data_IF_726306155113
#
_entry.id   IF_726306155113
#
_cell.length_a   1.000
_cell.length_b   1.000
_cell.length_c   1.000
_cell.angle_alpha   90.00
_cell.angle_beta   90.00
_cell.angle_gamma   90.00
#
_symmetry.space_group_name_H-M   'P 1'
#
loop_
_entity.id
_entity.type
_entity.pdbx_description
1 polymer ?
#
# COMPACT_ATOMS: atom_id res chain seq x y z
N UNK A 1 -9.31 -20.07 -63.20
CA UNK A 1 -8.74 -20.39 -61.99
C UNK A 1 -7.49 -19.36 -61.73
N UNK A 2 -7.59 -19.24 -60.38
CA UNK A 2 -6.75 -18.13 -59.79
C UNK A 2 -6.99 -16.56 -59.43
N UNK A 3 -7.92 -16.51 -58.83
CA UNK A 3 -8.04 -15.04 -57.87
C UNK A 3 -8.91 -15.18 -56.30
N UNK A 4 -8.82 -16.54 -55.65
CA UNK A 4 -9.21 -16.37 -54.31
C UNK A 4 -8.38 -16.91 -53.46
N UNK A 5 -7.18 -17.04 -53.90
CA UNK A 5 -5.83 -17.29 -52.91
C UNK A 5 -5.23 -16.42 -51.50
N UNK A 6 -5.40 -15.23 -52.46
CA UNK A 6 -4.03 -14.04 -51.38
C UNK A 6 -4.67 -13.22 -50.87
N UNK A 7 -6.16 -13.10 -50.82
CA UNK A 7 -6.59 -12.21 -49.38
C UNK A 7 -6.76 -12.58 -47.92
N UNK A 8 -6.60 -14.26 -47.89
CA UNK A 8 -6.67 -14.76 -46.80
C UNK A 8 -5.48 -14.82 -45.70
N UNK A 9 -4.00 -14.44 -46.60
CA UNK A 9 -2.81 -14.79 -45.92
C UNK A 9 -2.12 -13.34 -45.43
N UNK A 10 -2.85 -11.92 -46.33
CA UNK A 10 -2.58 -10.73 -45.51
C UNK A 10 -3.24 -10.21 -44.36
N UNK A 11 -4.27 -11.24 -43.93
CA UNK A 11 -5.07 -10.38 -42.51
C UNK A 11 -4.94 -10.99 -41.24
N UNK A 12 -3.66 -12.14 -41.46
CA UNK A 12 -2.85 -13.02 -40.62
C UNK A 12 -1.72 -12.03 -39.58
N UNK A 13 -0.86 -11.49 -40.87
CA UNK A 13 0.29 -10.98 -40.25
C UNK A 13 0.24 -9.79 -40.09
N UNK A 14 -1.25 -9.13 -40.20
CA UNK A 14 -1.11 -7.38 -39.35
C UNK A 14 -1.50 -7.39 -37.87
N UNK A 15 -2.13 -8.88 -37.80
CA UNK A 15 -2.88 -8.99 -36.17
C UNK A 15 -1.64 -9.41 -34.95
N UNK A 16 -0.79 -10.24 -35.18
CA UNK A 16 0.37 -10.66 -34.89
C UNK A 16 1.65 -9.55 -34.35
N UNK A 17 1.54 -8.86 -35.76
CA UNK A 17 2.32 -7.13 -35.04
C UNK A 17 1.92 -6.75 -34.03
N UNK A 18 0.59 -6.03 -33.91
CA UNK A 18 -0.41 -5.42 -33.27
C UNK A 18 -0.30 -5.82 -31.69
N UNK A 19 -0.30 -7.06 -31.38
CA UNK A 19 -0.47 -7.62 -29.73
C UNK A 19 0.96 -7.46 -29.48
N UNK A 20 1.52 -7.80 -30.32
CA UNK A 20 3.47 -7.19 -29.44
C UNK A 20 3.87 -6.53 -29.20
N UNK A 21 2.81 -5.04 -29.40
CA UNK A 21 3.43 -3.63 -28.81
C UNK A 21 3.22 -3.10 -27.59
N UNK A 22 1.56 -4.13 -27.13
CA UNK A 22 0.88 -3.73 -25.91
C UNK A 22 1.47 -4.16 -24.64
N UNK A 23 2.47 -5.40 -24.79
CA UNK A 23 2.41 -6.02 -23.50
C UNK A 23 3.64 -5.67 -22.63
N UNK A 24 4.47 -4.67 -23.10
CA UNK A 24 5.95 -4.22 -23.00
C UNK A 24 6.09 -3.53 -21.60
N UNK A 25 5.08 -2.44 -20.90
CA UNK A 25 5.21 -1.42 -20.13
C UNK A 25 5.31 -2.12 -18.66
N UNK A 26 4.69 -3.32 -18.71
CA UNK A 26 5.01 -3.94 -16.99
C UNK A 26 6.42 -4.41 -16.58
N UNK A 27 7.32 -4.72 -17.36
CA UNK A 27 8.43 -5.20 -17.28
C UNK A 27 9.63 -3.93 -16.57
N UNK A 28 9.42 -2.42 -16.85
CA UNK A 28 9.95 -1.61 -16.72
C UNK A 28 9.71 -1.03 -15.00
N UNK A 29 8.74 -1.63 -14.65
CA UNK A 29 8.26 -0.44 -13.18
C UNK A 29 8.61 -0.66 -12.15
N UNK A 30 9.41 -2.16 -12.11
CA UNK A 30 10.39 -2.54 -10.22
C UNK A 30 11.34 -2.90 -10.61
N UNK A 31 12.47 -2.03 -11.45
CA UNK A 31 13.64 -1.99 -10.76
C UNK A 31 14.58 -1.18 -10.75
N UNK A 32 13.99 0.24 -10.48
CA UNK A 32 14.65 1.57 -10.50
C UNK A 32 14.81 1.77 -9.12
N UNK A 33 16.25 1.17 -8.57
CA UNK A 33 16.17 1.44 -6.88
C UNK A 33 17.77 2.11 -6.54
N UNK A 34 18.41 2.86 -6.30
CA UNK A 34 19.27 3.20 -5.58
C UNK A 34 20.30 1.92 -4.97
N UNK A 35 21.81 1.94 -5.36
CA UNK A 35 22.28 0.81 -4.96
C UNK A 35 23.57 1.55 -4.11
N UNK A 36 24.19 0.73 -2.98
CA UNK A 36 24.96 0.87 -2.54
C UNK A 36 26.00 0.22 -1.91
N UNK A 37 27.26 -0.34 -1.90
CA UNK A 37 28.23 -1.05 -2.25
C UNK A 37 27.36 -2.62 -2.85
N UNK A 38 27.01 -2.76 -4.06
CA UNK A 38 26.31 -3.36 -4.55
C UNK A 38 24.94 -3.98 -3.75
N UNK A 39 24.36 -3.41 -3.18
CA UNK A 39 23.09 -3.79 -2.34
C UNK A 39 22.40 -2.62 -2.75
N UNK A 40 20.76 -3.26 -2.70
CA UNK A 40 19.38 -1.88 -2.94
C UNK A 40 19.12 -0.80 -1.55
N UNK A 41 19.54 0.36 -1.41
CA UNK A 41 19.40 0.94 -0.42
C UNK A 41 18.16 0.89 0.63
N UNK A 42 17.64 0.27 1.35
CA UNK A 42 16.27 0.52 1.94
C UNK A 42 15.93 1.78 1.88
N UNK A 43 14.75 1.59 1.16
CA UNK A 43 13.63 2.78 2.15
C UNK A 43 13.70 3.51 3.46
N UNK A 44 13.67 4.87 3.71
CA UNK A 44 13.59 4.49 5.32
C UNK A 44 12.22 4.54 6.05
N UNK A 45 11.05 4.18 5.10
CA UNK A 45 9.72 3.98 5.16
C UNK A 45 9.05 5.54 5.79
N UNK A 46 8.64 5.62 6.47
CA UNK A 46 7.86 6.76 6.91
C UNK A 46 8.92 7.52 8.25
N UNK A 47 9.98 7.54 7.73
CA UNK A 47 11.43 7.77 9.00
C UNK A 47 10.83 9.54 8.97
N UNK A 48 10.65 10.83 9.73
CA UNK A 48 10.61 12.38 9.59
C UNK A 48 9.64 12.64 9.18
N UNK A 49 8.37 11.72 8.95
CA UNK A 49 7.06 12.00 8.30
C UNK A 49 6.15 12.08 8.91
N UNK A 50 5.83 13.01 9.98
CA UNK A 50 5.29 13.26 10.84
C UNK A 50 3.70 12.89 10.37
N UNK A 51 2.74 12.35 11.40
CA UNK A 51 1.51 11.92 11.24
C UNK A 51 0.80 13.09 11.17
N UNK A 52 0.03 13.75 9.95
CA UNK A 52 -0.91 15.06 10.16
C UNK A 52 -1.67 15.24 10.98
N UNK A 53 -2.95 15.80 11.34
CA UNK A 53 -4.05 16.55 12.10
C UNK A 53 -5.28 15.86 11.14
N UNK A 54 -5.53 15.52 10.51
CA UNK A 54 -6.58 14.78 9.77
C UNK A 54 -7.24 15.64 9.99
N UNK A 55 -8.82 14.98 9.41
CA UNK A 55 -9.22 14.07 9.41
C UNK A 55 -8.58 13.82 7.82
N UNK A 56 -8.41 12.53 7.49
CA UNK A 56 -7.98 12.04 6.32
C UNK A 56 -9.60 11.67 5.19
N UNK A 57 -9.55 11.93 3.85
CA UNK A 57 -10.61 10.82 3.19
C UNK A 57 -9.92 9.86 2.60
N UNK A 58 -9.99 8.53 2.46
CA UNK A 58 -9.66 7.32 1.51
C UNK A 58 -11.09 6.89 0.54
N UNK A 59 -10.72 6.65 -0.57
CA UNK A 59 -11.79 5.71 -1.41
C UNK A 59 -11.34 4.58 -0.97
N UNK A 60 -12.13 3.04 -0.80
CA UNK A 60 -12.08 1.97 -0.43
C UNK A 60 -12.40 1.28 -1.86
N UNK A 61 -11.76 0.13 -2.12
CA UNK A 61 -11.93 -0.85 -3.33
C UNK A 61 -13.33 -1.05 -3.44
N UNK A 62 -14.04 -1.21 -2.20
CA UNK A 62 -15.73 -1.35 -2.42
C UNK A 62 -16.49 -0.31 -2.53
N UNK A 63 -15.73 0.85 -3.73
CA UNK A 63 -16.47 1.70 -3.92
C UNK A 63 -17.98 2.47 -2.38
N UNK A 64 -16.87 2.71 -1.62
CA UNK A 64 -17.14 3.57 -0.20
C UNK A 64 -16.07 4.70 0.19
N UNK A 65 -16.15 5.90 0.43
CA UNK A 65 -15.16 6.47 0.63
C UNK A 65 -15.34 6.10 2.35
N UNK A 66 -13.98 6.01 3.14
CA UNK A 66 -13.97 6.22 4.30
C UNK A 66 -13.37 7.44 4.91
N UNK A 67 -13.61 8.06 6.12
CA UNK A 67 -12.77 9.33 7.09
C UNK A 67 -12.10 8.69 8.00
N UNK A 68 -10.87 9.03 8.02
CA UNK A 68 -10.07 8.51 8.90
C UNK A 68 -9.68 9.42 9.90
N UNK A 69 -10.06 9.56 11.61
CA UNK A 69 -9.59 10.28 12.42
C UNK A 69 -8.48 10.02 13.15
N UNK A 70 -7.68 11.13 14.08
CA UNK A 70 -6.21 10.88 14.51
C UNK A 70 -7.46 10.09 16.49
N UNK A 71 -6.66 9.19 16.74
CA UNK A 71 -7.37 8.78 17.70
C UNK A 71 -6.00 9.03 18.90
N UNK A 72 -4.92 8.75 18.66
CA UNK A 72 -3.79 8.71 19.76
C UNK A 72 -2.53 8.69 18.54
N UNK A 73 -1.41 9.42 19.20
CA UNK A 73 0.39 9.41 18.93
C UNK A 73 1.11 8.44 19.55
N UNK A 74 1.80 7.47 18.65
CA UNK A 74 2.81 6.95 19.72
C UNK A 74 3.46 6.15 18.85
N UNK A 75 4.25 5.53 19.16
CA UNK A 75 5.98 5.26 18.58
C UNK A 75 5.73 3.50 18.96
N UNK A 76 6.03 3.39 17.58
CA UNK A 76 5.71 1.19 16.81
C UNK A 76 4.71 0.88 17.51
N UNK A 77 4.11 1.33 17.42
CA UNK A 77 2.52 0.42 17.71
C UNK A 77 2.71 -0.67 16.60
N UNK A 78 2.10 -2.15 17.52
CA UNK A 78 2.28 -3.22 16.84
C UNK A 78 0.81 -4.03 16.43
N UNK A 79 -0.26 -3.63 17.55
CA UNK A 79 -1.41 -4.83 17.64
C UNK A 79 -2.52 -3.99 18.48
N UNK A 80 -3.83 -3.85 18.31
CA UNK A 80 -4.74 -3.54 19.40
C UNK A 80 -5.78 -4.70 18.87
N UNK A 81 -6.75 -3.94 20.28
CA UNK A 81 -8.15 -4.73 20.29
C UNK A 81 -8.84 -4.03 21.10
N UNK A 82 -10.41 -4.14 20.63
CA UNK A 82 -11.19 -3.32 21.45
C UNK A 82 -12.03 -4.50 22.83
N UNK A 83 -12.13 -3.96 23.84
CA UNK A 83 -12.54 -4.27 25.23
C UNK A 83 -14.03 -3.86 25.10
N UNK A 84 -14.96 -5.02 26.09
CA UNK A 84 -16.32 -4.96 26.15
C UNK A 84 -17.12 -3.12 26.28
N UNK A 85 -15.95 -2.66 27.26
CA UNK A 85 -16.46 -1.34 27.68
C UNK A 85 -16.08 -0.26 26.52
N UNK A 86 -15.59 -0.73 25.27
CA UNK A 86 -15.33 -0.17 23.97
C UNK A 86 -14.31 1.00 24.38
N UNK A 87 -13.21 0.42 25.40
CA UNK A 87 -12.05 0.76 25.28
C UNK A 87 -11.08 0.35 24.27
N UNK A 88 -9.89 0.75 23.97
CA UNK A 88 -8.61 -0.08 23.36
C UNK A 88 -7.46 -0.53 24.11
N UNK A 89 -6.79 -1.57 23.84
CA UNK A 89 -5.47 -2.32 24.34
C UNK A 89 -4.94 -2.39 22.95
N UNK A 90 -4.13 -1.02 23.12
CA UNK A 90 -2.86 -1.40 22.57
C UNK A 90 -1.28 -2.00 22.78
N UNK A 91 -0.33 -2.49 21.91
CA UNK A 91 0.77 -3.26 22.29
C UNK A 91 1.80 -2.11 21.09
N UNK A 92 2.82 -1.93 21.56
CA UNK A 92 4.05 -1.48 21.01
C UNK A 92 5.14 -2.50 20.66
N UNK A 93 5.92 -2.37 19.08
CA UNK A 93 6.92 -3.28 19.61
C UNK A 93 7.85 -3.30 20.34
N UNK A 94 8.61 -2.41 20.97
CA UNK A 94 9.03 -1.94 22.42
C UNK A 94 8.36 -2.85 23.23
N UNK A 95 7.53 -3.75 23.62
CA UNK A 95 7.26 -4.16 24.40
C UNK A 95 6.29 -2.85 25.74
N UNK A 96 5.98 -1.79 25.28
CA UNK A 96 4.69 -1.01 25.84
C UNK A 96 3.35 -1.31 26.06
N UNK A 97 2.21 -1.58 27.08
CA UNK A 97 1.38 -1.23 26.96
C UNK A 97 0.28 -0.20 27.14
N UNK A 98 -1.08 0.18 25.99
CA UNK A 98 -1.49 1.46 26.17
C UNK A 98 -2.89 0.95 26.52
N UNK A 99 -3.77 1.96 27.29
CA UNK A 99 -5.34 1.86 27.43
C UNK A 99 -5.30 2.99 26.59
N UNK A 100 -6.49 2.81 25.70
CA UNK A 100 -7.50 4.30 25.34
C UNK A 100 -8.42 4.23 25.56
N UNK A 101 -9.18 5.44 26.23
CA UNK A 101 -11.19 5.33 26.60
C UNK A 101 -10.77 6.88 26.88
N UNK A 102 -12.25 7.36 26.94
CA UNK A 102 -12.59 8.83 26.95
C UNK A 102 -12.20 9.89 26.67
N UNK A 103 -11.20 9.37 25.21
CA UNK A 103 -10.01 10.54 24.73
C UNK A 103 -8.57 10.67 25.32
N UNK A 104 -8.63 10.10 26.07
CA UNK A 104 -7.09 9.86 27.05
C UNK A 104 -6.74 8.64 26.48
N UNK A 105 -5.37 8.52 26.59
CA UNK A 105 -4.46 7.50 26.58
C UNK A 105 -3.39 7.05 28.15
N UNK A 106 -3.43 5.92 28.53
CA UNK A 106 -2.55 6.23 29.66
C UNK A 106 -1.46 4.58 28.98
N UNK A 107 -0.27 4.48 29.92
CA UNK A 107 0.35 3.52 29.61
C UNK A 107 0.28 2.32 31.05
N UNK A 108 -0.13 1.14 30.68
CA UNK A 108 -0.09 0.78 31.94
C UNK A 108 0.95 -0.47 32.12
N UNK A 109 1.85 -0.82 31.44
CA UNK A 109 3.23 -1.23 31.78
C UNK A 109 4.43 -1.20 30.03
N UNK A 110 5.49 -1.37 30.48
CA UNK A 110 7.11 -1.41 29.64
C UNK A 110 7.50 -0.03 29.50
N UNK A 111 8.25 0.40 30.87
CA UNK A 111 9.10 1.49 31.10
C UNK A 111 9.66 1.60 29.65
#
# INVERSE_FOLDING_TARGET
MNHRTNWCLSKTLGIVALSATLGSSALLGQQDVPFANGVPVAPTGLDKHPLGDGPWYYQTGEDMDIKVELVARMEYAMAMTFLPDASLLVVTRRGKLYHIHDGGMAELAGG
#
